data_IF_345670919468
#
_entry.id   IF_345670919468
#
_cell.length_a   1.000
_cell.length_b   1.000
_cell.length_c   1.000
_cell.angle_alpha   90.00
_cell.angle_beta   90.00
_cell.angle_gamma   90.00
#
_symmetry.space_group_name_H-M   'P 1'
#
loop_
_entity.id
_entity.type
_entity.pdbx_description
1 polymer ?
#
# COMPACT_ATOMS: atom_id res chain seq x y z
N UNK A 1 12.69 -0.66 6.26
CA UNK A 1 11.12 -0.85 5.91
C UNK A 1 11.34 0.10 4.55
N UNK A 2 11.22 -0.73 3.25
CA UNK A 2 11.66 0.30 1.94
C UNK A 2 9.47 0.58 1.92
N UNK A 3 9.42 1.67 1.29
CA UNK A 3 8.21 2.09 1.07
C UNK A 3 7.95 1.74 -0.63
N UNK A 4 6.79 1.35 -1.54
CA UNK A 4 6.83 1.28 -3.26
C UNK A 4 6.75 2.87 -3.29
N UNK A 5 7.41 2.70 -4.90
CA UNK A 5 7.13 4.12 -5.90
C UNK A 5 5.96 4.81 -5.97
N UNK A 6 5.20 3.95 -6.19
CA UNK A 6 3.46 3.59 -6.71
C UNK A 6 3.10 3.86 -5.26
N UNK A 7 3.32 4.17 -3.58
CA UNK A 7 2.47 4.76 -2.90
C UNK A 7 2.24 6.35 -3.31
N UNK A 8 3.25 6.94 -3.50
CA UNK A 8 3.06 8.93 -3.65
C UNK A 8 2.04 9.34 -4.29
N UNK A 9 1.45 8.83 -5.75
CA UNK A 9 0.09 9.46 -6.08
C UNK A 9 -0.56 9.24 -4.84
N UNK A 10 -0.87 8.46 -4.02
CA UNK A 10 -1.83 8.18 -2.94
C UNK A 10 -1.52 8.75 -1.82
N UNK A 11 -0.41 8.89 -1.42
CA UNK A 11 -0.02 9.53 0.18
C UNK A 11 0.23 11.09 -0.50
N UNK A 12 0.91 11.54 -1.26
CA UNK A 12 0.50 12.74 -1.25
C UNK A 12 -0.03 14.53 -1.47
N UNK A 13 -1.36 13.24 -2.19
CA UNK A 13 -2.20 14.40 -1.74
C UNK A 13 -2.39 14.45 -0.23
N UNK A 14 -3.00 13.74 0.17
CA UNK A 14 -3.40 13.93 1.67
C UNK A 14 -2.30 14.56 2.56
N UNK A 15 -1.07 14.34 2.34
CA UNK A 15 0.11 14.60 3.03
C UNK A 15 0.21 16.46 2.54
N UNK A 16 -0.31 16.77 1.53
CA UNK A 16 -0.52 18.06 1.18
C UNK A 16 -1.58 19.00 1.79
N UNK A 17 -3.22 18.09 1.93
CA UNK A 17 -4.21 18.13 2.80
C UNK A 17 -4.01 18.43 4.40
N UNK A 18 -3.28 17.80 4.97
CA UNK A 18 -3.07 17.47 5.92
C UNK A 18 -2.14 19.09 6.58
N UNK A 19 -1.09 19.78 6.00
CA UNK A 19 -0.63 20.55 5.88
C UNK A 19 -1.16 21.92 5.68
N UNK A 20 -1.95 22.02 4.12
CA UNK A 20 -3.12 22.92 4.08
C UNK A 20 -4.05 23.28 5.20
N UNK A 21 -4.75 21.84 5.97
CA UNK A 21 -5.63 22.02 7.38
C UNK A 21 -4.92 22.62 8.30
N UNK A 22 -3.90 22.05 8.41
CA UNK A 22 -2.96 23.12 9.62
C UNK A 22 -2.10 24.43 9.61
N UNK A 23 -2.24 25.00 8.39
CA UNK A 23 -2.24 26.19 7.97
C UNK A 23 -3.30 27.16 8.21
N UNK A 24 -4.79 26.26 8.15
CA UNK A 24 -5.73 27.43 8.82
C UNK A 24 -5.90 27.06 9.95
N UNK A 25 -5.78 26.36 10.70
CA UNK A 25 -5.94 25.92 12.20
C UNK A 25 -6.88 24.63 12.23
N UNK A 26 -7.55 24.10 11.08
CA UNK A 26 -8.19 22.95 10.82
C UNK A 26 -7.79 21.85 11.84
N UNK A 27 -6.89 22.17 12.63
CA UNK A 27 -6.72 20.97 13.26
C UNK A 27 -6.93 19.73 13.70
N UNK A 28 -8.21 19.56 14.17
CA UNK A 28 -8.54 17.73 13.59
C UNK A 28 -8.92 17.09 12.21
N UNK A 29 -8.82 17.93 11.58
CA UNK A 29 -9.35 17.94 9.92
C UNK A 29 -7.69 17.55 9.47
N UNK A 30 -6.59 18.23 10.20
CA UNK A 30 -5.39 18.19 9.45
C UNK A 30 -4.88 16.70 10.22
N UNK A 31 -5.00 16.77 11.26
CA UNK A 31 -4.77 15.40 12.07
C UNK A 31 -5.30 14.28 11.07
N UNK A 32 -6.59 14.01 10.98
CA UNK A 32 -7.50 13.26 10.15
C UNK A 32 -6.75 12.44 8.59
N UNK A 33 -6.35 14.01 8.24
CA UNK A 33 -6.03 13.84 6.37
C UNK A 33 -4.06 13.04 7.24
N UNK A 34 -3.06 13.40 7.93
CA UNK A 34 -2.05 12.97 8.12
C UNK A 34 -2.44 11.25 8.76
N UNK A 35 -3.12 11.44 9.24
CA UNK A 35 -3.20 9.84 9.80
C UNK A 35 -4.35 8.65 8.63
N UNK A 36 -4.39 9.44 7.58
CA UNK A 36 -4.96 9.03 6.53
C UNK A 36 -3.28 8.83 5.32
N UNK A 37 -3.11 9.41 5.39
CA UNK A 37 -1.36 9.87 4.43
C UNK A 37 -0.73 8.76 5.54
N UNK A 38 -0.38 8.65 6.85
CA UNK A 38 0.22 7.53 7.32
C UNK A 38 -0.33 6.16 6.85
N UNK A 39 -1.17 6.13 7.21
CA UNK A 39 -1.83 4.38 6.72
C UNK A 39 -1.89 4.12 4.79
N UNK A 40 -2.29 5.07 4.27
CA UNK A 40 -1.73 5.11 3.00
C UNK A 40 -0.37 4.56 2.68
N UNK A 41 0.57 4.94 3.46
CA UNK A 41 2.29 5.34 3.11
C UNK A 41 2.43 3.47 3.92
N UNK A 42 1.99 3.44 5.11
CA UNK A 42 1.80 2.10 5.75
C UNK A 42 1.20 0.47 4.95
N UNK A 43 0.32 0.84 4.51
CA UNK A 43 -0.29 -0.20 2.98
C UNK A 43 0.62 -0.32 2.02
N UNK A 44 1.37 0.75 1.39
CA UNK A 44 2.40 0.24 0.82
C UNK A 44 3.71 -0.22 0.96
N UNK A 45 4.10 -0.15 2.03
CA UNK A 45 5.13 -0.41 2.62
C UNK A 45 5.50 -1.94 2.08
N UNK A 46 6.95 -2.31 1.98
CA UNK A 46 7.05 -3.46 0.66
C UNK A 46 8.40 -4.12 1.84
N UNK A 47 8.18 -4.40 2.64
CA UNK A 47 8.65 -5.68 3.28
C UNK A 47 9.67 -6.60 2.73
N UNK A 48 11.27 -6.94 2.88
CA UNK A 48 11.73 -7.81 2.42
C UNK A 48 11.31 -9.01 2.45
N UNK A 49 10.65 -9.88 1.16
CA UNK A 49 10.64 -11.62 1.48
C UNK A 49 11.44 -12.08 1.02
N UNK A 50 12.35 -13.41 1.26
CA UNK A 50 12.66 -14.51 0.90
C UNK A 50 12.24 -15.33 1.08
N UNK A 51 12.46 -16.17 -0.32
CA UNK A 51 11.60 -17.61 -0.56
C UNK A 51 13.46 -18.50 -0.77
N UNK A 52 13.31 -19.46 0.26
CA UNK A 52 14.01 -20.82 -0.15
C UNK A 52 13.13 -21.87 -0.13
N UNK A 53 13.58 -22.22 -1.80
CA UNK A 53 12.67 -23.62 -2.16
C UNK A 53 13.03 -23.75 -3.49
N UNK A 54 12.36 -24.61 -4.03
CA UNK A 54 12.54 -25.21 -5.57
C UNK A 54 12.01 -23.82 -6.30
N UNK A 55 13.40 -23.25 -7.32
CA UNK A 55 13.24 -22.52 -8.21
C UNK A 55 12.36 -22.84 -8.95
N UNK A 56 11.61 -23.86 -9.24
CA UNK A 56 10.59 -23.61 -10.45
C UNK A 56 9.07 -23.31 -9.75
N UNK A 57 9.05 -23.36 -7.91
CA UNK A 57 7.91 -23.03 -7.47
C UNK A 57 7.58 -21.74 -7.59
N UNK A 58 5.97 -21.95 -8.40
CA UNK A 58 5.36 -20.60 -8.97
C UNK A 58 4.54 -20.46 -7.26
N UNK A 59 5.18 -19.00 -6.68
CA UNK A 59 4.99 -18.79 -5.27
C UNK A 59 2.83 -18.28 -5.53
N UNK A 60 2.32 -18.02 -4.36
CA UNK A 60 1.25 -17.11 -4.53
C UNK A 60 1.69 -15.37 -3.82
N UNK A 61 0.62 -15.03 -4.86
CA UNK A 61 0.82 -13.79 -5.26
C UNK A 61 0.54 -13.08 -4.18
N UNK A 62 -0.22 -13.10 -3.30
CA UNK A 62 -0.86 -12.82 -1.86
C UNK A 62 -1.74 -13.33 -0.87
N UNK A 63 -1.04 -13.16 0.16
CA UNK A 63 -1.54 -13.76 0.98
C UNK A 63 -3.21 -13.45 1.42
N UNK A 64 -4.03 -14.41 1.36
CA UNK A 64 -5.84 -14.30 1.04
C UNK A 64 -6.64 -15.91 0.17
N UNK A 65 -7.69 -15.99 0.79
CA UNK A 65 -8.12 -17.56 0.34
C UNK A 65 -8.62 -17.68 -1.24
N UNK A 66 -7.79 -18.55 -1.58
CA UNK A 66 -8.19 -19.08 -3.22
C UNK A 66 -9.73 -19.38 -3.34
N UNK A 67 -10.43 -18.69 -4.31
CA UNK A 67 -11.86 -18.71 -4.34
C UNK A 67 -12.01 -19.48 -5.67
N UNK A 68 -11.18 -19.79 -6.42
CA UNK A 68 -11.45 -20.86 -7.15
C UNK A 68 -9.96 -21.19 -8.02
N UNK A 69 -10.03 -22.08 -9.02
CA UNK A 69 -8.59 -22.80 -9.81
C UNK A 69 -9.45 -23.63 -11.23
N UNK A 70 -9.36 -22.55 -11.96
CA UNK A 70 -10.04 -23.08 -13.14
C UNK A 70 -9.18 -23.29 -14.55
N UNK A 71 -9.06 -24.65 -15.36
CA UNK A 71 -8.82 -24.72 -16.35
C UNK A 71 -9.15 -23.25 -17.38
N UNK A 72 -7.98 -22.62 -18.10
CA UNK A 72 -8.72 -21.90 -19.19
C UNK A 72 -7.67 -22.08 -20.23
N UNK A 73 -8.45 -21.70 -21.77
CA UNK A 73 -7.28 -21.79 -22.70
C UNK A 73 -6.77 -20.44 -22.83
N UNK A 74 -5.07 -20.34 -23.01
CA UNK A 74 -4.42 -19.14 -23.45
C UNK A 74 -4.94 -18.26 -24.53
N UNK A 75 -5.46 -16.62 -24.83
CA UNK A 75 -5.97 -16.54 -25.61
C UNK A 75 -4.73 -15.98 -26.64
#
# INVERSE_FOLDING_TARGET
MRFAKEAWPFVLPFLLLAVGLGWFRLWPWAVAAALLALALLLFFRDPARRFEGDPEAVLAPADGVVLSVDPVEDP
#
